data_IF_280366582580
#
_entry.id   IF_280366582580
#
_cell.length_a   1.000
_cell.length_b   1.000
_cell.length_c   1.000
_cell.angle_alpha   90.00
_cell.angle_beta   90.00
_cell.angle_gamma   90.00
#
_symmetry.space_group_name_H-M   'P 1'
#
loop_
_entity.id
_entity.type
_entity.pdbx_description
1 polymer ?
#
# COMPACT_ATOMS: atom_id res chain seq x y z
N UNK A 1 -3.63 -24.09 -25.95
CA UNK A 1 -2.92 -23.36 -25.13
C UNK A 1 -3.30 -22.04 -24.99
N UNK A 2 -4.55 -21.90 -24.00
CA UNK A 2 -5.00 -20.63 -24.14
C UNK A 2 -3.89 -19.10 -23.06
N UNK A 3 -3.48 -18.35 -23.69
CA UNK A 3 -3.20 -17.03 -23.26
C UNK A 3 -4.16 -16.53 -22.31
N UNK A 4 -4.12 -16.94 -21.09
CA UNK A 4 -4.57 -15.87 -19.90
C UNK A 4 -4.22 -14.62 -20.70
N UNK A 5 -5.52 -13.92 -20.91
CA UNK A 5 -4.97 -12.06 -21.46
C UNK A 5 -5.05 -11.31 -20.21
N UNK A 6 -3.93 -11.31 -19.26
CA UNK A 6 -4.06 -9.85 -17.83
C UNK A 6 -4.43 -8.86 -18.42
N UNK A 7 -6.10 -8.45 -18.02
CA UNK A 7 -6.30 -7.29 -17.56
C UNK A 7 -5.45 -6.40 -17.04
N UNK A 8 -4.57 -6.06 -16.95
CA UNK A 8 -4.32 -4.56 -15.86
C UNK A 8 -5.25 -3.49 -16.18
N UNK A 9 -5.95 -3.56 -15.39
CA UNK A 9 -6.73 -2.70 -14.78
C UNK A 9 -6.55 -1.50 -14.33
N UNK A 10 -6.45 -0.56 -15.84
CA UNK A 10 -5.92 0.98 -16.13
C UNK A 10 -7.22 1.58 -15.07
N UNK A 11 -7.31 1.28 -13.76
CA UNK A 11 -8.35 2.20 -12.78
C UNK A 11 -7.79 2.20 -11.65
N UNK A 12 -6.57 1.29 -10.88
CA UNK A 12 -6.38 1.49 -9.77
C UNK A 12 -5.22 2.64 -9.99
N UNK A 13 -5.29 3.67 -8.88
CA UNK A 13 -3.84 4.65 -8.48
C UNK A 13 -3.13 3.91 -8.03
N UNK A 14 -2.12 3.68 -9.36
CA UNK A 14 -0.82 3.08 -9.13
C UNK A 14 -0.19 3.11 -7.63
N UNK A 15 0.05 1.85 -6.84
CA UNK A 15 0.38 1.69 -5.27
C UNK A 15 1.66 2.66 -4.78
N UNK A 16 2.66 3.24 -5.88
CA UNK A 16 3.24 4.64 -5.93
C UNK A 16 3.02 5.40 -5.68
N UNK A 17 1.72 6.07 -6.19
CA UNK A 17 1.03 7.16 -6.45
C UNK A 17 0.50 7.36 -4.78
N UNK A 18 -0.29 6.36 -4.21
CA UNK A 18 -1.09 6.51 -2.63
C UNK A 18 0.05 6.82 -2.12
N UNK A 19 1.38 5.79 -1.91
CA UNK A 19 2.26 5.97 -1.03
C UNK A 19 2.83 7.33 -0.96
N UNK A 20 3.21 8.09 -2.24
CA UNK A 20 3.70 9.35 -2.51
C UNK A 20 2.57 10.36 -1.98
N UNK A 21 1.65 10.42 -2.14
CA UNK A 21 -0.14 11.17 -1.50
C UNK A 21 -0.04 11.23 -0.49
N UNK A 22 0.12 9.37 0.81
CA UNK A 22 0.34 9.60 1.68
C UNK A 22 1.18 10.23 2.64
N UNK A 23 2.58 9.95 2.71
CA UNK A 23 3.23 11.02 3.12
C UNK A 23 3.37 12.48 2.83
N UNK A 24 3.00 12.80 1.65
CA UNK A 24 2.66 14.02 1.49
C UNK A 24 1.38 15.07 2.33
N UNK A 25 0.36 14.01 2.46
CA UNK A 25 -1.15 13.97 3.37
C UNK A 25 -0.27 14.42 4.95
N UNK A 26 0.76 14.00 5.44
CA UNK A 26 1.28 13.91 6.47
C UNK A 26 2.49 15.06 7.19
N UNK A 27 2.71 15.55 5.80
CA UNK A 27 3.51 16.69 5.45
C UNK A 27 4.69 16.19 6.38
N UNK A 28 4.93 15.30 6.08
CA UNK A 28 6.45 14.60 6.11
C UNK A 28 7.13 14.77 5.16
N UNK A 29 8.71 16.26 4.99
CA UNK A 29 9.26 16.06 4.46
C UNK A 29 10.51 15.17 4.17
N UNK A 30 10.09 14.04 4.69
CA UNK A 30 10.80 12.52 4.17
C UNK A 30 11.70 12.60 3.21
N UNK A 31 12.53 11.48 2.69
CA UNK A 31 13.06 11.18 1.23
C UNK A 31 12.16 9.50 1.82
N UNK A 32 11.16 9.14 1.05
CA UNK A 32 10.26 8.15 1.43
C UNK A 32 10.86 7.46 0.55
N UNK A 33 11.65 6.98 -0.26
CA UNK A 33 12.64 5.95 -0.65
C UNK A 33 12.79 4.77 -0.11
N UNK A 34 13.77 5.50 0.99
CA UNK A 34 14.11 4.59 1.22
C UNK A 34 12.77 3.29 2.72
N UNK A 35 12.03 4.15 3.17
CA UNK A 35 11.38 3.61 4.10
C UNK A 35 10.42 2.76 2.91
N UNK A 36 9.69 3.30 1.69
CA UNK A 36 8.68 2.56 0.79
C UNK A 36 9.56 1.57 0.23
N UNK A 37 11.57 1.17 -0.48
CA UNK A 37 12.08 0.18 -0.32
C UNK A 37 11.75 -0.95 0.47
N UNK A 38 12.02 -0.39 1.86
CA UNK A 38 12.05 -1.51 3.01
C UNK A 38 10.78 -1.64 3.25
N UNK A 39 9.54 -1.40 2.95
CA UNK A 39 7.98 -1.97 3.17
C UNK A 39 7.13 -2.03 2.31
N UNK A 40 7.76 -1.79 1.04
CA UNK A 40 7.06 -2.36 -0.26
C UNK A 40 6.57 -3.65 -0.48
N UNK A 41 7.41 -4.53 0.47
CA UNK A 41 7.53 -6.11 0.30
C UNK A 41 5.79 -6.44 0.92
N UNK A 42 6.07 -6.09 1.95
CA UNK A 42 4.59 -5.94 3.45
C UNK A 42 3.54 -5.16 2.66
N UNK A 43 3.63 -4.20 2.29
CA UNK A 43 2.55 -3.08 1.54
C UNK A 43 1.71 -3.89 0.38
N UNK A 44 2.91 -4.45 -0.50
CA UNK A 44 2.45 -5.85 -1.67
C UNK A 44 1.78 -7.01 -0.99
N UNK A 45 1.96 -7.63 -0.57
CA UNK A 45 1.40 -8.54 0.24
C UNK A 45 0.02 -8.50 0.98
N UNK A 46 -0.19 -7.09 1.78
CA UNK A 46 -1.59 -6.79 2.32
C UNK A 46 -2.61 -6.48 0.63
N UNK A 47 -2.25 -5.59 -0.52
CA UNK A 47 -2.91 -5.64 -1.08
C UNK A 47 -3.25 -6.55 -2.01
N UNK A 48 -2.35 -8.02 -1.96
CA UNK A 48 -2.55 -9.31 -1.97
C UNK A 48 -3.98 -9.96 -2.30
N UNK A 49 -4.22 -8.99 -0.51
CA UNK A 49 -5.51 -9.79 0.75
C UNK A 49 -6.92 -9.60 0.15
N UNK A 50 -7.45 -10.36 -0.45
CA UNK A 50 -9.35 -9.80 -0.07
C UNK A 50 -9.65 -9.16 0.94
N UNK A 51 -10.59 -7.96 0.55
CA UNK A 51 -11.33 -7.43 1.64
C UNK A 51 -12.03 -8.30 2.83
N UNK A 52 -12.57 -9.26 2.94
CA UNK A 52 -12.91 -10.20 3.41
C UNK A 52 -11.24 -10.78 4.97
N UNK A 53 -10.26 -11.16 3.80
CA UNK A 53 -9.07 -11.68 4.86
C UNK A 53 -8.10 -9.89 5.42
N UNK A 54 -8.80 -9.20 4.78
CA UNK A 54 -8.21 -7.99 5.34
C UNK A 54 -8.76 -7.43 6.74
N UNK A 55 -10.57 -7.49 6.73
CA UNK A 55 -11.32 -7.63 7.79
C UNK A 55 -11.02 -8.15 8.91
N UNK A 56 -10.62 -9.71 8.53
CA UNK A 56 -10.21 -10.94 9.85
C UNK A 56 -9.02 -10.14 10.04
N UNK A 57 -8.34 -9.58 9.57
CA UNK A 57 -7.23 -8.80 10.32
C UNK A 57 -7.38 -7.04 10.57
N UNK A 58 -8.50 -7.21 10.96
CA UNK A 58 -9.10 -5.32 11.69
C UNK A 58 -8.52 -4.46 10.41
N UNK A 59 -8.11 -4.82 9.74
CA UNK A 59 -7.72 -3.80 8.26
C UNK A 59 -8.75 -3.41 7.27
N UNK A 60 -8.98 -1.87 7.02
CA UNK A 60 -9.54 -2.23 5.61
C UNK A 60 -8.53 -1.53 4.55
N UNK A 61 -8.73 -1.31 3.21
CA UNK A 61 -7.79 -1.19 2.13
C UNK A 61 -6.99 -0.03 2.30
N UNK A 62 -7.73 1.43 2.77
CA UNK A 62 -7.28 2.35 3.15
C UNK A 62 -6.62 2.35 4.51
N UNK A 63 -6.75 1.60 5.10
CA UNK A 63 -5.75 1.59 6.84
C UNK A 63 -4.55 0.72 6.48
N UNK A 64 -3.99 -0.10 5.39
CA UNK A 64 -2.97 -0.53 5.06
C UNK A 64 -1.75 0.60 5.42
N UNK A 65 -1.75 1.91 4.30
CA UNK A 65 -0.45 2.45 4.31
C UNK A 65 -0.35 3.22 6.20
N UNK A 66 -0.92 3.43 6.74
CA UNK A 66 -1.11 3.64 7.93
C UNK A 66 -0.68 2.64 9.36
N UNK A 67 -1.17 1.62 8.73
CA UNK A 67 -0.55 -0.09 9.62
C UNK A 67 0.76 -0.22 8.91
N UNK A 68 0.99 -0.29 7.98
CA UNK A 68 2.37 -0.22 8.16
C UNK A 68 3.85 0.82 8.26
N UNK A 69 3.43 1.73 7.95
CA UNK A 69 3.83 2.96 8.57
C UNK A 69 3.92 3.75 9.97
N UNK A 70 3.11 2.76 10.58
CA UNK A 70 2.49 2.91 12.14
C UNK A 70 3.43 3.09 13.03
N UNK A 71 4.71 2.34 12.95
CA UNK A 71 6.02 2.66 13.57
C UNK A 71 6.63 4.37 13.58
N UNK A 72 6.45 4.71 12.26
CA UNK A 72 7.27 6.03 12.09
C UNK A 72 6.23 6.93 12.26
N UNK A 73 5.22 6.87 13.01
CA UNK A 73 4.07 7.58 13.26
C UNK A 73 4.00 8.21 14.57
N UNK A 74 4.44 6.67 15.19
CA UNK A 74 4.15 6.72 16.71
C UNK A 74 5.07 7.50 17.37
N UNK A 75 5.37 8.65 17.10
CA UNK A 75 5.65 9.58 18.37
C UNK A 75 4.92 10.52 19.31
#
# INVERSE_FOLDING_TARGET
MSAQNVQIAMGRTPLRQKIDMYFTNLGLGLNPYALRRARMREIISLEMKSDAQLARMGLSRDEILPHVFRDLLSV
#
